data_IF_076014436475
#
_entry.id   IF_076014436475
#
_cell.length_a   1.000
_cell.length_b   1.000
_cell.length_c   1.000
_cell.angle_alpha   90.00
_cell.angle_beta   90.00
_cell.angle_gamma   90.00
#
_symmetry.space_group_name_H-M   'P 1'
#
loop_
_entity.id
_entity.type
_entity.pdbx_description
1 polymer ?
#
# COMPACT_ATOMS: atom_id res chain seq x y z
N UNK A 1 0.26 -16.73 -0.99
CA UNK A 1 -0.71 -16.52 -1.91
C UNK A 1 -1.13 -14.71 -2.35
N UNK A 2 -1.47 -14.27 -0.99
CA UNK A 2 -1.55 -12.83 -0.62
C UNK A 2 -0.84 -11.72 -1.35
N UNK A 3 0.62 -11.56 -1.05
CA UNK A 3 1.37 -10.90 -1.63
C UNK A 3 1.34 -10.82 -3.26
N UNK A 4 1.38 -12.00 -4.09
CA UNK A 4 1.46 -11.94 -5.17
C UNK A 4 0.47 -11.48 -6.37
N UNK A 5 -1.00 -11.58 -5.58
CA UNK A 5 -1.94 -10.74 -5.85
C UNK A 5 -2.22 -9.45 -5.80
N UNK A 6 -1.65 -8.99 -4.32
CA UNK A 6 -1.41 -7.37 -4.14
C UNK A 6 0.05 -6.82 -5.13
N UNK A 7 1.10 -7.83 -5.36
CA UNK A 7 1.98 -6.78 -6.54
C UNK A 7 1.43 -6.98 -7.76
N UNK A 8 0.78 -8.17 -8.46
CA UNK A 8 0.19 -7.26 -9.28
C UNK A 8 -0.83 -6.89 -10.05
N UNK A 9 -1.76 -6.50 -8.99
CA UNK A 9 -2.90 -5.35 -9.12
C UNK A 9 -2.17 -3.77 -8.86
N UNK A 10 -0.95 -3.51 -8.21
CA UNK A 10 -0.22 -2.55 -8.07
C UNK A 10 0.75 -2.35 -9.59
N UNK A 11 1.42 -3.23 -10.11
CA UNK A 11 1.80 -3.54 -10.80
C UNK A 11 1.05 -2.99 -12.01
N UNK A 12 -0.32 -3.43 -11.94
CA UNK A 12 -0.88 -2.83 -13.20
C UNK A 12 -1.38 -1.47 -13.29
N UNK A 13 -1.38 -0.93 -12.26
CA UNK A 13 -1.27 0.88 -11.70
C UNK A 13 -0.11 0.91 -12.28
N UNK A 14 1.06 1.05 -12.74
CA UNK A 14 2.23 1.12 -12.35
C UNK A 14 2.98 1.86 -11.31
N UNK A 15 2.06 1.41 -10.36
CA UNK A 15 3.00 1.88 -8.81
C UNK A 15 4.01 0.96 -8.54
N UNK A 16 5.30 1.76 -8.60
CA UNK A 16 6.24 0.84 -7.65
C UNK A 16 5.87 1.32 -5.92
N UNK A 17 5.41 0.48 -5.35
CA UNK A 17 5.75 -0.34 -4.39
C UNK A 17 7.20 -0.83 -3.49
N UNK A 18 7.47 -0.38 -2.34
CA UNK A 18 9.19 -0.94 -1.85
C UNK A 18 8.30 -2.35 -1.50
N UNK A 19 9.07 -3.07 -0.85
CA UNK A 19 8.67 -4.48 -0.37
C UNK A 19 8.48 -4.34 0.78
N UNK A 20 9.58 -3.12 1.69
CA UNK A 20 9.14 -2.71 2.88
C UNK A 20 8.13 -2.12 3.20
N UNK A 21 7.56 -1.27 2.23
CA UNK A 21 5.91 -1.15 2.70
C UNK A 21 5.02 -1.72 2.72
N UNK A 22 4.99 -3.16 1.66
CA UNK A 22 4.46 -4.28 1.93
C UNK A 22 4.20 -4.95 3.59
N UNK A 23 5.64 -5.43 3.54
CA UNK A 23 5.87 -5.44 5.44
C UNK A 23 5.48 -5.00 6.29
N UNK A 24 5.32 -3.58 5.87
CA UNK A 24 4.90 -2.62 7.06
C UNK A 24 3.44 -2.78 7.18
N UNK A 25 2.86 -2.77 6.10
CA UNK A 25 1.34 -2.86 6.03
C UNK A 25 0.69 -4.18 5.93
N UNK A 26 1.23 -5.48 6.00
CA UNK A 26 0.93 -6.93 6.64
C UNK A 26 0.87 -6.77 7.74
N UNK A 27 2.19 -6.07 8.69
CA UNK A 27 2.27 -6.01 10.08
C UNK A 27 1.11 -5.59 11.15
N UNK A 28 0.65 -4.70 10.01
CA UNK A 28 -0.95 -4.04 10.81
C UNK A 28 -2.35 -4.25 10.29
N UNK A 29 -2.47 -4.83 9.26
CA UNK A 29 -3.33 -5.47 8.21
C UNK A 29 -3.34 -6.87 8.04
N UNK A 30 -2.67 -7.35 8.38
CA UNK A 30 -2.73 -8.98 7.92
C UNK A 30 -3.78 -9.61 8.02
N UNK A 31 -4.51 -9.79 9.11
CA UNK A 31 -5.62 -10.53 9.63
C UNK A 31 -6.94 -10.02 8.29
N UNK A 32 -6.89 -9.02 7.70
CA UNK A 32 -7.82 -8.59 6.71
C UNK A 32 -7.83 -8.49 5.56
N UNK A 33 -7.38 -8.96 4.46
CA UNK A 33 -7.01 -8.82 2.91
C UNK A 33 -8.16 -7.52 2.11
N UNK A 34 -9.28 -7.62 2.69
CA UNK A 34 -10.02 -5.86 2.61
C UNK A 34 -9.82 -4.93 3.10
N UNK A 35 -9.62 -5.20 4.39
CA UNK A 35 -8.77 -3.84 4.81
C UNK A 35 -7.67 -3.38 4.39
N UNK A 36 -6.28 -4.42 4.29
CA UNK A 36 -5.63 -4.06 3.16
C UNK A 36 -5.63 -3.36 1.76
N UNK A 37 -6.64 -4.01 1.41
CA UNK A 37 -6.82 -3.45 -0.05
C UNK A 37 -7.53 -1.99 -0.10
N UNK A 38 -8.43 -1.99 0.84
CA UNK A 38 -8.41 -0.18 1.28
C UNK A 38 -7.54 0.64 1.63
N UNK A 39 -6.78 0.18 2.18
CA UNK A 39 -5.44 0.84 2.72
C UNK A 39 -4.72 1.34 1.58
N UNK A 40 -4.48 0.32 0.53
CA UNK A 40 -3.92 0.30 -0.74
C UNK A 40 -4.54 1.30 -2.12
N UNK A 41 -5.43 1.01 -1.90
CA UNK A 41 -6.15 2.33 -2.65
C UNK A 41 -6.33 3.79 -1.93
N UNK A 42 -6.22 3.60 -1.09
CA UNK A 42 -6.52 4.79 0.24
C UNK A 42 -4.61 5.66 -0.36
N UNK A 43 -3.66 4.66 -0.06
CA UNK A 43 -2.36 5.17 -0.65
C UNK A 43 -2.06 5.63 -2.10
N UNK A 44 -2.89 4.56 -2.94
CA UNK A 44 -2.77 4.86 -4.14
C UNK A 44 -2.94 6.30 -4.29
N UNK A 45 -4.34 6.55 -4.38
CA UNK A 45 -5.07 7.62 -4.29
C UNK A 45 -4.82 9.10 -4.11
N UNK A 46 -4.26 8.79 -2.42
CA UNK A 46 -3.15 10.02 -2.03
C UNK A 46 -1.85 10.50 -2.64
N UNK A 47 -0.57 9.14 -3.08
CA UNK A 47 0.42 9.26 -4.24
C UNK A 47 0.29 9.83 -5.11
N UNK A 48 -0.98 9.66 -6.20
CA UNK A 48 -1.40 10.32 -7.26
C UNK A 48 -1.17 12.05 -7.05
N UNK A 49 -2.18 11.96 -6.25
CA UNK A 49 -2.62 13.71 -5.57
C UNK A 49 -1.58 14.65 -4.91
N UNK A 50 -0.69 13.95 -4.42
CA UNK A 50 0.57 14.67 -3.54
C UNK A 50 1.69 14.44 -4.57
N UNK A 51 1.87 13.40 -5.71
CA UNK A 51 2.77 13.40 -7.10
C UNK A 51 3.95 13.08 -5.88
N UNK A 52 3.65 12.21 -4.86
CA UNK A 52 4.65 11.46 -4.20
C UNK A 52 4.78 9.88 -4.44
N UNK A 53 6.09 9.38 -3.72
CA UNK A 53 6.35 7.82 -3.79
C UNK A 53 5.21 7.44 -2.35
N UNK A 54 4.81 6.54 -2.46
CA UNK A 54 4.55 5.47 -1.33
C UNK A 54 5.78 5.09 -0.59
N UNK A 55 6.06 5.50 0.36
CA UNK A 55 7.24 5.53 1.59
C UNK A 55 6.34 5.07 2.87
N UNK A 56 7.36 4.25 3.42
CA UNK A 56 6.68 3.96 5.04
C UNK A 56 6.23 5.65 6.14
N UNK A 57 6.74 6.46 5.96
CA UNK A 57 6.61 7.99 6.28
C UNK A 57 5.78 8.36 5.42
N UNK A 58 5.23 7.99 4.54
CA UNK A 58 3.84 8.27 4.06
C UNK A 58 2.89 7.73 4.28
N UNK A 59 3.12 6.63 4.51
CA UNK A 59 2.00 5.34 4.73
C UNK A 59 1.81 5.88 6.03
N UNK A 60 2.27 5.90 6.81
CA UNK A 60 2.13 6.08 8.73
C UNK A 60 0.86 7.91 8.39
N UNK A 61 1.45 8.76 7.87
CA UNK A 61 0.88 9.86 7.59
C UNK A 61 -0.15 9.61 7.01
N UNK A 62 -0.92 8.85 5.94
CA UNK A 62 -2.10 9.03 5.37
C UNK A 62 -2.71 7.94 5.91
N UNK A 63 -2.57 6.69 6.56
CA UNK A 63 -3.21 6.19 7.01
C UNK A 63 -3.10 6.03 8.55
N UNK A 64 -2.18 7.21 8.95
CA UNK A 64 -2.60 7.47 10.32
C UNK A 64 -2.05 6.74 11.31
N UNK A 65 -0.96 5.77 11.35
CA UNK A 65 -0.16 4.71 11.59
C UNK A 65 1.41 4.85 12.36
#
# INVERSE_FOLDING_TARGET
>A
LTMSVINNQMSERNLKIDSKVYEYLFKYYSSDVKILLSAMDQLDKASLQSKKAITIPFVKKTLRL
#
